data_IF_265387617540
#
_entry.id   IF_265387617540
#
_cell.length_a   1.000
_cell.length_b   1.000
_cell.length_c   1.000
_cell.angle_alpha   90.00
_cell.angle_beta   90.00
_cell.angle_gamma   90.00
#
_symmetry.space_group_name_H-M   'P 1'
#
loop_
_entity.id
_entity.type
_entity.pdbx_description
1 polymer ?
#
# COMPACT_ATOMS: atom_id res chain seq x y z
N UNK A 1 -76.03 -8.11 18.68
CA UNK A 1 -74.99 -8.68 17.53
C UNK A 1 -73.77 -7.84 17.22
N UNK A 2 -74.15 -6.30 18.10
CA UNK A 2 -72.76 -5.82 17.11
C UNK A 2 -71.82 -4.95 18.14
N UNK A 3 -71.71 -6.09 19.50
CA UNK A 3 -70.35 -5.69 20.37
C UNK A 3 -69.28 -6.71 20.12
N UNK A 4 -69.73 -7.82 19.94
CA UNK A 4 -68.41 -8.92 19.02
C UNK A 4 -67.60 -8.83 18.21
N UNK A 5 -68.31 -8.14 17.68
CA UNK A 5 -67.38 -7.61 16.43
C UNK A 5 -66.43 -6.29 16.07
N UNK A 6 -66.81 -5.78 17.19
CA UNK A 6 -65.78 -4.48 17.58
C UNK A 6 -64.67 -4.93 18.41
N UNK A 7 -65.33 -5.90 19.22
CA UNK A 7 -64.19 -6.02 20.65
C UNK A 7 -62.93 -7.47 19.43
N UNK A 8 -63.78 -8.18 18.72
CA UNK A 8 -62.86 -8.75 17.82
C UNK A 8 -61.55 -8.24 17.33
N UNK A 9 -62.25 -7.38 16.01
CA UNK A 9 -61.82 -6.06 15.41
C UNK A 9 -60.29 -5.34 16.41
N UNK A 10 -60.78 -5.05 17.66
CA UNK A 10 -60.32 -4.33 18.45
C UNK A 10 -58.71 -5.43 18.39
N UNK A 11 -59.35 -6.59 18.86
CA UNK A 11 -58.44 -7.69 20.01
C UNK A 11 -57.22 -7.74 18.07
N UNK A 12 -57.62 -7.87 16.76
CA UNK A 12 -57.12 -7.92 15.70
C UNK A 12 -55.66 -6.88 15.39
N UNK A 13 -56.36 -5.78 15.69
CA UNK A 13 -55.65 -4.60 15.26
C UNK A 13 -54.66 -4.57 16.18
N UNK A 14 -54.86 -4.96 17.49
CA UNK A 14 -53.73 -5.33 18.33
C UNK A 14 -53.07 -6.04 18.54
N UNK A 15 -53.45 -6.84 17.45
CA UNK A 15 -51.88 -7.94 17.21
C UNK A 15 -51.12 -7.32 16.70
N UNK A 16 -51.76 -6.83 15.04
CA UNK A 16 -51.24 -5.99 13.91
C UNK A 16 -49.88 -5.05 14.87
N UNK A 17 -50.40 -4.11 15.43
CA UNK A 17 -49.75 -3.02 15.95
C UNK A 17 -48.45 -3.87 16.70
N UNK A 18 -48.90 -4.99 17.60
CA UNK A 18 -47.62 -5.67 18.21
C UNK A 18 -47.07 -6.83 17.31
N UNK A 19 -47.02 -7.01 16.27
CA UNK A 19 -46.64 -7.63 15.67
C UNK A 19 -45.89 -6.70 14.54
N UNK A 20 -45.96 -5.65 14.14
CA UNK A 20 -45.53 -4.58 13.54
C UNK A 20 -44.22 -3.95 14.04
N UNK A 21 -45.05 -3.78 14.80
CA UNK A 21 -43.88 -3.31 16.56
C UNK A 21 -42.52 -3.96 16.76
N UNK A 22 -43.20 -5.49 16.67
CA UNK A 22 -42.25 -6.78 17.03
C UNK A 22 -40.90 -6.95 16.00
N UNK A 23 -41.42 -6.78 14.27
CA UNK A 23 -40.86 -6.28 13.24
C UNK A 23 -39.79 -5.18 13.57
N UNK A 24 -40.22 -3.71 13.71
CA UNK A 24 -39.65 -2.56 13.78
C UNK A 24 -38.51 -2.90 14.82
N UNK A 25 -38.66 -3.57 15.68
CA UNK A 25 -37.77 -3.32 17.22
C UNK A 25 -37.06 -4.64 16.45
N UNK A 26 -37.33 -5.57 15.78
CA UNK A 26 -36.29 -6.95 14.95
C UNK A 26 -34.85 -5.87 13.63
N UNK A 27 -35.58 -5.45 13.09
CA UNK A 27 -34.80 -4.53 12.07
C UNK A 27 -34.13 -3.69 12.79
N UNK A 28 -34.83 -2.72 14.02
CA UNK A 28 -33.79 -1.61 14.83
C UNK A 28 -32.76 -2.89 15.59
N UNK A 29 -32.77 -3.95 15.99
CA UNK A 29 -31.82 -4.95 16.18
C UNK A 29 -30.88 -5.26 15.14
N UNK A 30 -31.31 -5.67 14.11
CA UNK A 30 -30.29 -6.18 13.29
C UNK A 30 -29.67 -4.88 12.50
N UNK A 31 -30.53 -3.38 12.48
CA UNK A 31 -29.39 -2.13 12.36
C UNK A 31 -28.49 -2.07 13.43
N UNK A 32 -28.86 -2.15 14.42
CA UNK A 32 -27.32 -2.25 15.66
C UNK A 32 -26.92 -2.70 15.92
N UNK A 33 -27.12 -4.81 15.23
CA UNK A 33 -26.10 -5.77 15.50
C UNK A 33 -25.01 -5.21 14.44
N UNK A 34 -25.67 -4.87 12.98
CA UNK A 34 -24.38 -4.19 11.95
C UNK A 34 -23.94 -3.13 12.05
N UNK A 35 -24.42 -1.66 12.56
CA UNK A 35 -23.49 -0.69 13.07
C UNK A 35 -22.62 -0.86 13.98
N UNK A 36 -22.57 -1.75 15.17
CA UNK A 36 -21.90 -2.47 16.16
C UNK A 36 -20.77 -3.35 15.64
N UNK A 37 -20.96 -4.23 14.66
CA UNK A 37 -19.74 -4.89 14.17
C UNK A 37 -19.09 -4.07 13.18
N UNK A 38 -19.92 -3.10 12.04
CA UNK A 38 -18.98 -1.91 11.84
C UNK A 38 -18.18 -1.26 12.70
N UNK A 39 -18.77 -0.82 13.98
CA UNK A 39 -18.02 -0.16 14.92
C UNK A 39 -16.83 -0.73 15.58
N UNK A 40 -16.97 -1.88 16.00
CA UNK A 40 -16.29 -2.91 16.63
C UNK A 40 -14.97 -3.87 15.42
N UNK A 41 -15.29 -3.43 14.45
CA UNK A 41 -14.26 -3.94 13.42
C UNK A 41 -12.96 -2.79 13.31
N UNK A 42 -13.92 -1.27 13.98
CA UNK A 42 -12.92 -0.18 13.77
C UNK A 42 -12.39 -0.08 14.89
N UNK A 43 -11.60 -0.67 15.73
CA UNK A 43 -10.94 -0.62 16.95
C UNK A 43 -9.41 -1.22 16.98
N UNK A 44 -8.90 -1.52 15.58
CA UNK A 44 -7.38 -1.76 15.70
C UNK A 44 -6.76 -1.08 15.26
N UNK A 45 -6.41 0.14 15.77
CA UNK A 45 -5.69 1.33 15.36
C UNK A 45 -3.86 0.52 15.05
N UNK A 46 -3.72 0.77 13.91
CA UNK A 46 -2.26 -0.06 13.36
C UNK A 46 -1.23 -0.05 14.77
N UNK A 47 -0.61 -1.46 14.47
CA UNK A 47 -0.06 -1.68 16.06
C UNK A 47 1.62 -1.73 15.25
N UNK A 48 1.79 -1.69 13.98
CA UNK A 48 3.45 -1.40 13.40
C UNK A 48 2.88 -1.27 12.05
N UNK A 49 3.04 -0.32 11.57
CA UNK A 49 3.70 -0.10 9.79
C UNK A 49 5.06 0.67 10.12
N UNK A 50 5.87 -0.55 9.51
CA UNK A 50 7.70 -0.35 9.52
C UNK A 50 7.89 0.14 8.17
N UNK A 51 8.25 1.14 7.48
CA UNK A 51 8.97 1.45 6.34
C UNK A 51 10.28 2.07 6.43
N UNK A 52 11.60 0.77 6.17
CA UNK A 52 12.34 1.37 5.85
C UNK A 52 12.81 1.12 4.44
N UNK A 53 13.70 2.24 3.88
CA UNK A 53 13.83 1.86 2.88
C UNK A 53 15.31 2.37 2.59
N UNK A 54 16.44 1.42 2.09
CA UNK A 54 17.71 1.18 2.27
C UNK A 54 18.63 1.42 0.97
N UNK A 55 19.53 2.10 0.69
CA UNK A 55 19.78 1.99 -0.65
C UNK A 55 21.46 2.11 -0.68
N UNK A 56 22.51 1.31 -1.58
CA UNK A 56 23.86 1.33 -1.84
C UNK A 56 25.05 2.48 -1.46
N UNK A 57 25.83 1.84 -1.95
CA UNK A 57 27.42 2.75 -0.72
C UNK A 57 27.33 4.51 -1.89
N UNK A 58 27.02 4.40 -3.19
CA UNK A 58 26.86 5.28 -3.81
C UNK A 58 25.63 5.73 -4.40
N UNK A 59 24.81 5.95 -3.92
CA UNK A 59 23.13 5.76 -4.00
C UNK A 59 22.60 6.23 -2.90
N UNK A 60 21.62 7.41 -2.79
CA UNK A 60 21.38 8.09 -1.46
C UNK A 60 20.16 8.61 -1.79
N UNK A 61 18.85 8.59 -0.82
CA UNK A 61 17.49 9.12 -1.24
C UNK A 61 17.33 9.87 0.13
N UNK A 62 16.14 10.69 -0.14
CA UNK A 62 15.99 11.97 1.00
C UNK A 62 13.87 11.76 0.78
N UNK A 63 13.63 12.42 1.83
CA UNK A 63 12.19 13.01 1.48
C UNK A 63 12.21 14.15 0.81
N UNK A 64 13.06 15.48 1.06
CA UNK A 64 13.16 16.15 0.64
C UNK A 64 14.39 16.56 -0.64
N UNK A 65 14.39 17.25 -1.98
CA UNK A 65 15.46 17.60 -2.81
C UNK A 65 16.89 18.00 -2.00
N UNK A 66 17.98 17.98 -2.13
CA UNK A 66 19.16 18.58 -1.66
C UNK A 66 20.44 18.93 -2.78
N UNK A 67 20.88 19.92 -2.31
CA UNK A 67 21.71 20.69 -3.84
C UNK A 67 23.31 19.31 -3.40
N UNK A 68 23.55 18.73 -2.70
CA UNK A 68 24.34 17.84 -2.60
C UNK A 68 24.53 16.43 -2.07
N UNK A 69 25.01 15.42 -2.24
CA UNK A 69 24.81 13.56 -2.81
C UNK A 69 24.90 13.97 -0.69
N UNK A 70 25.94 14.43 0.15
CA UNK A 70 26.01 14.18 1.45
C UNK A 70 24.76 14.38 2.46
N UNK A 71 23.98 15.22 1.50
CA UNK A 71 22.78 15.75 2.53
C UNK A 71 21.72 14.74 2.23
N UNK A 72 21.44 14.05 1.29
CA UNK A 72 20.94 12.56 1.15
C UNK A 72 21.33 11.70 2.45
N UNK A 73 20.13 10.79 2.83
CA UNK A 73 20.67 9.80 3.72
C UNK A 73 20.40 8.49 2.70
N UNK A 74 21.07 7.25 3.51
CA UNK A 74 21.35 5.93 3.01
C UNK A 74 19.87 5.49 3.45
N UNK A 75 19.18 5.35 4.62
CA UNK A 75 17.85 4.79 4.87
C UNK A 75 16.98 5.73 5.96
N UNK A 76 16.11 5.67 5.23
CA UNK A 76 14.68 6.55 5.64
C UNK A 76 13.86 5.33 6.20
N UNK A 77 13.37 6.02 7.45
CA UNK A 77 12.86 5.40 8.70
C UNK A 77 11.36 5.55 8.68
N UNK A 78 10.66 4.59 8.98
CA UNK A 78 9.20 4.52 9.10
C UNK A 78 9.04 5.81 9.75
N UNK A 79 9.11 6.45 10.80
CA UNK A 79 8.88 7.94 11.32
C UNK A 79 9.26 9.18 10.40
N UNK A 80 9.92 9.34 9.81
CA UNK A 80 10.20 9.95 8.97
C UNK A 80 9.52 10.19 7.92
N UNK A 81 9.18 9.02 7.59
CA UNK A 81 8.24 8.90 6.55
C UNK A 81 6.25 9.03 6.92
N UNK A 82 5.97 8.57 8.22
CA UNK A 82 5.16 8.82 9.26
C UNK A 82 4.64 10.78 9.16
N UNK A 83 5.50 10.93 9.85
CA UNK A 83 5.76 12.15 10.09
C UNK A 83 5.80 13.29 8.52
N UNK A 84 6.14 13.01 7.61
CA UNK A 84 5.78 13.59 6.18
C UNK A 84 4.75 13.60 5.95
N UNK A 85 4.13 12.30 6.14
CA UNK A 85 2.15 12.05 5.52
C UNK A 85 1.69 13.07 6.40
N UNK A 86 1.77 12.69 7.61
CA UNK A 86 0.82 13.56 8.52
C UNK A 86 1.18 15.20 8.62
N UNK A 87 2.27 15.72 7.81
CA UNK A 87 2.12 17.07 7.77
C UNK A 87 1.81 17.46 6.07
N UNK A 88 2.02 16.46 5.40
CA UNK A 88 1.72 17.14 4.00
C UNK A 88 -0.05 16.52 3.57
N UNK A 89 -0.34 15.39 4.10
CA UNK A 89 -1.85 14.77 4.01
C UNK A 89 -2.71 14.99 5.01
N UNK A 90 -2.08 14.56 6.45
CA UNK A 90 -2.79 15.49 7.52
C UNK A 90 -3.76 14.10 8.72
N UNK A 91 -3.30 13.03 8.33
CA UNK A 91 -3.38 11.61 8.88
C UNK A 91 -2.10 10.92 9.32
N UNK A 92 -2.87 10.13 10.19
CA UNK A 92 -1.53 9.44 10.78
C UNK A 92 -1.26 8.21 10.28
N UNK A 93 -0.38 7.65 9.80
CA UNK A 93 0.24 5.86 9.58
C UNK A 93 -0.36 5.30 10.54
N UNK A 94 0.04 5.39 11.35
CA UNK A 94 0.16 4.96 12.33
C UNK A 94 -1.51 4.55 13.32
N UNK A 95 -1.93 5.14 12.59
CA UNK A 95 -3.95 5.45 13.50
C UNK A 95 -4.47 5.43 12.05
N UNK A 96 -4.39 5.24 11.10
CA UNK A 96 -5.37 5.10 9.91
C UNK A 96 -4.47 3.72 9.02
N UNK A 97 -5.47 3.20 8.93
CA UNK A 97 -5.20 2.10 8.43
C UNK A 97 -5.56 2.19 7.13
N UNK A 98 -4.66 1.09 5.93
CA UNK A 98 -5.19 1.54 4.75
C UNK A 98 -6.38 0.68 4.46
N UNK A 99 -7.17 1.11 2.98
CA UNK A 99 -8.32 0.74 2.63
C UNK A 99 -8.01 -0.19 0.87
N UNK A 100 -8.84 -1.38 0.56
CA UNK A 100 -8.65 -1.90 -0.83
C UNK A 100 -9.12 -0.50 -1.58
N UNK A 101 -8.14 -0.06 -2.68
CA UNK A 101 -8.30 0.21 -3.45
C UNK A 101 -7.93 -0.40 -5.07
N UNK A 102 -8.48 0.23 -5.77
CA UNK A 102 -7.79 0.03 -7.19
C UNK A 102 -7.39 1.58 -7.95
N UNK A 103 -6.09 1.66 -9.47
CA UNK A 103 -6.14 2.57 -10.09
C UNK A 103 -5.78 1.98 -11.38
N UNK A 104 -6.19 2.50 -12.26
CA UNK A 104 -6.09 2.19 -13.86
C UNK A 104 -4.78 3.00 -14.41
N UNK A 105 -4.85 3.73 -13.92
CA UNK A 105 -3.71 4.96 -14.62
C UNK A 105 -2.48 5.15 -13.41
N UNK A 106 -2.46 4.49 -12.18
CA UNK A 106 -1.70 4.72 -11.02
C UNK A 106 -1.24 6.26 -10.79
N UNK A 107 -2.65 7.14 -10.30
CA UNK A 107 -2.53 8.10 -10.31
C UNK A 107 -3.90 8.63 -9.53
N UNK A 108 -5.11 7.85 -10.09
CA UNK A 108 -6.56 8.53 -9.20
C UNK A 108 -6.32 6.81 -8.62
N UNK A 109 -6.91 6.77 -7.94
CA UNK A 109 -7.49 5.60 -6.76
C UNK A 109 -8.89 5.75 -6.93
N UNK A 110 -9.83 4.62 -6.60
CA UNK A 110 -10.64 4.53 -6.51
C UNK A 110 -11.27 3.52 -5.35
N UNK A 111 -11.92 3.42 -4.61
CA UNK A 111 -13.02 2.37 -3.84
C UNK A 111 -13.76 1.57 -4.72
N UNK A 112 -13.76 0.03 -4.74
CA UNK A 112 -14.54 -0.97 -5.56
C UNK A 112 -15.96 -0.16 -6.20
N UNK A 113 -16.58 0.59 -6.04
CA UNK A 113 -17.76 1.41 -5.83
C UNK A 113 -17.10 2.45 -6.81
N UNK A 114 -15.87 3.01 -7.49
CA UNK A 114 -15.50 3.53 -8.25
C UNK A 114 -15.72 5.10 -7.40
N UNK A 115 -15.62 5.25 -6.56
CA UNK A 115 -15.75 6.67 -6.20
C UNK A 115 -14.24 6.88 -5.54
N UNK A 116 -13.42 8.07 -6.19
CA UNK A 116 -12.39 8.74 -6.17
C UNK A 116 -11.99 8.82 -4.13
N UNK A 117 -10.92 8.24 -4.17
CA UNK A 117 -10.23 8.33 -2.81
C UNK A 117 -9.24 9.57 -2.55
N UNK A 118 -9.40 10.43 -2.38
CA UNK A 118 -8.44 11.39 -1.95
C UNK A 118 -7.19 10.92 -1.21
N UNK A 119 -6.11 11.57 -1.76
CA UNK A 119 -5.20 10.99 -0.64
C UNK A 119 -4.69 11.88 0.65
N UNK A 120 -5.80 12.89 0.97
CA UNK A 120 -6.10 12.80 2.84
C UNK A 120 -6.67 12.10 3.39
N UNK A 121 -7.44 10.78 2.62
CA UNK A 121 -8.43 10.06 3.52
C UNK A 121 -6.91 8.74 3.82
N UNK A 122 -6.24 8.28 3.54
CA UNK A 122 -5.09 7.56 4.04
C UNK A 122 -5.37 6.04 4.09
N UNK A 123 -5.93 6.09 3.02
CA UNK A 123 -6.53 4.45 2.59
C UNK A 123 -5.54 4.01 1.28
N UNK A 124 -4.63 4.77 1.13
CA UNK A 124 -3.53 4.67 0.26
C UNK A 124 -2.36 5.91 0.87
N UNK A 125 -1.14 5.29 0.75
CA UNK A 125 0.40 6.31 0.51
C UNK A 125 0.92 6.88 -0.32
N UNK A 126 0.62 8.08 -0.47
CA UNK A 126 1.37 9.11 -1.53
C UNK A 126 2.58 9.75 -0.87
N UNK A 127 3.59 9.89 -1.14
CA UNK A 127 4.71 10.89 -1.26
C UNK A 127 6.08 10.57 -1.87
N UNK A 128 6.85 12.09 -1.97
CA UNK A 128 7.94 12.20 -3.14
C UNK A 128 8.96 11.42 -2.21
N UNK A 129 9.80 10.19 -2.77
CA UNK A 129 11.34 9.86 -2.55
C UNK A 129 12.52 10.75 -3.84
N UNK A 130 13.32 11.60 -2.96
CA UNK A 130 14.29 12.14 -4.21
C UNK A 130 15.36 11.25 -3.82
N UNK A 131 15.97 10.87 -4.79
CA UNK A 131 17.11 9.97 -5.48
C UNK A 131 18.39 11.13 -5.90
N UNK A 132 19.24 10.79 -5.70
CA UNK A 132 20.75 11.26 -6.00
C UNK A 132 22.03 10.29 -5.86
N UNK A 133 23.18 9.84 -6.49
CA UNK A 133 24.15 9.17 -6.84
C UNK A 133 25.44 9.92 -7.42
N UNK A 134 26.31 9.34 -6.62
CA UNK A 134 27.50 9.52 -7.67
C UNK A 134 27.98 9.57 -8.78
N UNK A 135 27.15 8.63 -9.35
CA UNK A 135 27.53 8.07 -10.89
C UNK A 135 26.35 8.01 -11.36
N UNK A 136 26.61 7.79 -12.52
CA UNK A 136 25.07 7.65 -13.45
C UNK A 136 25.47 6.25 -13.78
N UNK A 137 23.76 5.97 -13.37
CA UNK A 137 23.46 4.71 -12.94
C UNK A 137 21.99 4.10 -13.13
N UNK A 138 21.65 2.92 -13.03
CA UNK A 138 20.44 2.27 -13.38
C UNK A 138 19.96 2.18 -11.75
N UNK A 139 18.70 2.37 -11.20
CA UNK A 139 18.58 1.76 -10.18
C UNK A 139 17.29 1.05 -10.48
N UNK A 140 17.28 -0.27 -9.34
CA UNK A 140 16.33 -1.41 -9.01
C UNK A 140 16.50 -1.55 -7.80
N UNK A 141 15.73 -2.40 -7.62
CA UNK A 141 14.74 -2.90 -6.49
C UNK A 141 15.51 -4.15 -6.60
N UNK A 142 15.79 -4.56 -5.19
CA UNK A 142 16.78 -5.77 -4.84
C UNK A 142 15.97 -6.44 -3.27
N UNK A 143 16.22 -8.18 -3.91
CA UNK A 143 15.77 -8.94 -2.44
C UNK A 143 16.51 -9.34 -1.84
N UNK A 144 18.25 -8.63 -1.92
CA UNK A 144 18.83 -9.21 -1.09
C UNK A 144 19.23 -8.57 -0.13
N UNK A 145 19.65 -9.35 1.16
CA UNK A 145 20.09 -9.13 2.32
C UNK A 145 20.74 -7.77 2.59
N UNK A 146 21.36 -7.44 3.84
CA UNK A 146 22.60 -6.60 4.22
C UNK A 146 24.40 -7.76 4.08
N UNK A 147 23.49 -8.52 4.34
CA UNK A 147 24.64 -9.72 4.49
C UNK A 147 23.93 -11.17 4.77
N UNK A 148 24.52 -12.16 4.00
CA UNK A 148 24.32 -13.25 3.73
C UNK A 148 23.22 -14.06 5.19
N UNK A 149 21.96 -13.84 4.63
CA UNK A 149 21.18 -14.99 5.62
C UNK A 149 20.76 -13.41 6.85
N UNK A 150 20.22 -12.48 6.64
CA UNK A 150 20.03 -11.94 7.75
C UNK A 150 18.58 -11.57 7.25
N UNK A 151 18.31 -11.83 6.56
CA UNK A 151 16.44 -12.30 5.99
C UNK A 151 15.88 -10.44 6.16
N UNK A 152 17.05 -9.95 5.59
CA UNK A 152 16.54 -7.94 5.55
C UNK A 152 16.61 -7.19 4.08
N UNK A 153 16.02 -8.22 3.00
CA UNK A 153 15.93 -8.27 1.77
C UNK A 153 14.76 -7.17 1.59
N UNK A 154 14.30 -7.19 0.13
CA UNK A 154 12.97 -6.54 -0.24
C UNK A 154 11.60 -7.50 0.53
N UNK A 155 10.88 -6.62 0.94
CA UNK A 155 9.63 -7.50 1.74
C UNK A 155 8.84 -6.93 2.17
N UNK A 156 7.19 -7.11 2.00
CA UNK A 156 6.24 -6.94 2.39
C UNK A 156 5.72 -8.18 3.05
N UNK A 157 5.72 -7.74 4.79
CA UNK A 157 4.98 -9.34 5.80
C UNK A 157 4.13 -9.09 6.75
N UNK A 158 3.45 -9.76 6.82
CA UNK A 158 1.90 -9.78 7.42
C UNK A 158 1.85 -10.73 8.54
N UNK A 159 1.17 -11.03 9.64
CA UNK A 159 0.51 -12.04 9.81
C UNK A 159 -0.58 -12.76 9.29
N UNK A 160 -0.82 -12.17 8.64
CA UNK A 160 -1.84 -12.63 7.06
C UNK A 160 -0.99 -12.71 6.26
N UNK A 161 -0.55 -14.08 5.44
CA UNK A 161 0.36 -14.30 4.65
C UNK A 161 -0.73 -13.87 3.18
N UNK A 162 -1.56 -13.84 3.08
CA UNK A 162 -2.27 -13.24 2.22
C UNK A 162 -2.82 -11.46 1.22
N UNK A 163 -2.42 -10.78 2.89
CA UNK A 163 -1.67 -9.61 2.38
C UNK A 163 -0.75 -8.98 2.10
N UNK A 164 0.58 -9.66 2.07
CA UNK A 164 1.67 -9.38 1.03
C UNK A 164 1.16 -9.32 -0.27
N UNK A 165 0.65 -10.44 -0.52
CA UNK A 165 0.60 -10.54 -2.10
C UNK A 165 -0.84 -9.56 -2.71
N UNK A 166 -1.68 -9.03 -1.77
CA UNK A 166 -2.81 -7.88 -2.34
C UNK A 166 -2.50 -6.79 -2.40
N UNK A 167 -0.93 -6.38 -1.72
CA UNK A 167 -0.24 -5.45 -1.69
C UNK A 167 -0.02 -4.66 -2.99
N UNK A 168 0.67 -3.52 -3.14
CA UNK A 168 1.32 -2.82 -4.28
C UNK A 168 2.36 -1.67 -4.01
N UNK A 169 3.20 -1.52 -4.22
CA UNK A 169 3.99 -0.14 -4.15
C UNK A 169 4.44 0.22 -5.45
N UNK A 170 4.49 1.18 -6.23
CA UNK A 170 4.50 1.79 -7.24
C UNK A 170 5.86 3.03 -7.04
N UNK A 171 6.67 3.36 -7.94
CA UNK A 171 7.58 4.46 -8.48
C UNK A 171 7.24 4.79 -9.66
N UNK A 172 6.78 5.99 -9.72
CA UNK A 172 6.63 6.75 -10.65
C UNK A 172 7.55 7.85 -11.16
N UNK A 173 8.90 7.60 -12.19
CA UNK A 173 9.61 8.75 -12.73
C UNK A 173 9.83 8.87 -13.99
N UNK A 174 9.90 9.91 -14.64
CA UNK A 174 10.06 10.07 -16.57
C UNK A 174 9.04 9.98 -16.71
N UNK A 175 7.76 9.73 -16.66
CA UNK A 175 6.57 9.21 -17.12
C UNK A 175 6.09 7.95 -17.37
N UNK A 176 7.10 7.55 -16.82
CA UNK A 176 6.81 5.76 -16.42
C UNK A 176 6.45 5.16 -15.34
N UNK A 177 5.98 4.37 -15.01
CA UNK A 177 5.77 4.06 -13.71
C UNK A 177 6.00 2.17 -13.67
N UNK A 178 6.68 2.00 -12.33
CA UNK A 178 7.37 0.66 -11.86
C UNK A 178 6.44 0.32 -10.77
N UNK A 179 5.68 -1.04 -10.90
CA UNK A 179 4.65 -1.40 -10.07
C UNK A 179 5.62 -2.66 -8.81
N UNK A 180 5.73 -2.95 -8.13
CA UNK A 180 6.51 -4.10 -7.32
C UNK A 180 4.92 -4.66 -6.79
N UNK A 181 5.06 -5.83 -7.01
CA UNK A 181 3.78 -7.17 -6.48
C UNK A 181 5.03 -8.02 -6.11
N UNK A 182 4.83 -8.49 -4.95
CA UNK A 182 5.53 -9.62 -4.26
C UNK A 182 5.28 -10.95 -4.39
N UNK A 183 3.66 -11.35 -5.10
CA UNK A 183 3.45 -12.06 -5.54
C UNK A 183 3.91 -12.77 -6.99
N UNK A 184 4.38 -12.16 -8.01
CA UNK A 184 4.57 -12.33 -9.19
C UNK A 184 5.51 -13.13 -9.12
N UNK A 185 6.65 -13.25 -8.18
CA UNK A 185 7.86 -14.04 -8.07
C UNK A 185 9.15 -13.31 -8.93
N UNK A 186 10.33 -13.65 -9.75
CA UNK A 186 11.25 -13.40 -10.71
C UNK A 186 10.54 -13.23 -12.10
N UNK A 187 9.00 -12.25 -12.23
CA UNK A 187 8.72 -12.13 -13.81
C UNK A 187 7.90 -10.37 -13.55
N UNK A 188 7.87 -10.15 -14.19
CA UNK A 188 7.61 -8.97 -15.43
C UNK A 188 6.74 -8.57 -16.05
N UNK A 189 5.46 -7.95 -16.30
CA UNK A 189 4.56 -7.43 -17.26
C UNK A 189 4.78 -6.02 -17.52
N UNK A 190 4.45 -5.75 -18.51
CA UNK A 190 4.77 -4.54 -19.19
C UNK A 190 3.60 -3.89 -19.79
N UNK A 191 2.66 -2.50 -19.85
CA UNK A 191 1.74 -2.37 -20.45
C UNK A 191 2.23 -1.36 -21.19
N UNK A 192 0.79 -0.20 -21.68
CA UNK A 192 1.90 0.63 -22.21
C UNK A 192 2.28 2.15 -21.35
N UNK A 193 1.62 2.14 -19.81
CA UNK A 193 2.03 2.95 -18.77
C UNK A 193 2.63 2.62 -17.80
N UNK A 194 2.52 1.21 -17.72
CA UNK A 194 3.35 0.47 -16.07
C UNK A 194 3.95 -0.85 -16.70
N UNK A 195 5.29 -0.65 -15.70
CA UNK A 195 5.69 -2.34 -15.95
C UNK A 195 5.51 -2.65 -14.47
N UNK A 196 4.46 -4.00 -14.27
CA UNK A 196 4.54 -4.71 -13.03
C UNK A 196 5.61 -5.45 -12.55
N UNK A 197 6.21 -5.92 -11.86
CA UNK A 197 7.16 -6.84 -11.79
C UNK A 197 7.34 -7.28 -9.93
N UNK A 198 7.64 -9.19 -10.03
CA UNK A 198 8.13 -9.11 -8.62
C UNK A 198 9.95 -9.13 -8.74
N UNK A 199 10.14 -9.54 -7.46
CA UNK A 199 11.54 -9.91 -7.46
C UNK A 199 12.32 -11.56 -6.83
N UNK A 200 13.26 -11.89 -7.30
CA UNK A 200 14.23 -13.05 -7.24
C UNK A 200 14.09 -13.43 -5.80
N UNK A 201 14.22 -14.63 -5.52
CA UNK A 201 12.96 -15.23 -3.73
C UNK A 201 14.70 -14.17 -2.83
N UNK A 202 13.83 -14.15 -1.51
CA UNK A 202 14.77 -13.34 -0.96
C UNK A 202 16.01 -13.64 -0.69
N UNK A 203 16.85 -13.00 -0.31
CA UNK A 203 18.49 -12.61 -0.49
C UNK A 203 19.04 -13.02 -1.48
N UNK A 204 18.49 -13.21 -2.50
CA UNK A 204 19.12 -12.91 -4.04
C UNK A 204 19.62 -11.81 -4.07
N UNK A 205 21.45 -11.89 -4.53
CA UNK A 205 21.72 -10.81 -5.24
C UNK A 205 21.30 -10.33 -7.04
N UNK A 206 21.12 -11.34 -7.48
CA UNK A 206 20.48 -10.85 -8.79
C UNK A 206 19.85 -9.33 -8.99
N UNK A 207 20.83 -8.55 -10.23
CA UNK A 207 19.93 -7.51 -10.97
C UNK A 207 19.88 -7.74 -12.11
N UNK A 208 18.63 -7.69 -12.69
CA UNK A 208 18.37 -7.76 -13.78
C UNK A 208 17.38 -7.17 -14.47
N UNK A 209 17.20 -6.84 -15.89
CA UNK A 209 16.59 -5.91 -16.34
C UNK A 209 14.70 -6.34 -16.18
N UNK A 210 14.17 -6.84 -15.27
CA UNK A 210 12.99 -7.08 -14.53
C UNK A 210 12.65 -6.47 -13.34
N UNK A 211 13.81 -5.92 -12.41
CA UNK A 211 13.85 -5.27 -11.40
C UNK A 211 14.59 -3.81 -11.79
N UNK A 212 14.61 -3.68 -12.91
CA UNK A 212 15.22 -2.01 -13.19
C UNK A 212 14.21 -1.12 -12.91
N UNK A 213 14.27 -0.23 -12.63
CA UNK A 213 13.35 0.80 -12.41
C UNK A 213 13.92 2.26 -13.38
N UNK A 214 14.76 3.18 -12.78
CA UNK A 214 15.10 4.83 -13.62
C UNK A 214 16.51 5.23 -13.15
N UNK A 215 16.72 5.46 -14.33
CA UNK A 215 17.73 6.14 -14.68
C UNK A 215 18.31 7.21 -13.51
N UNK A 216 19.74 7.42 -13.21
CA UNK A 216 20.05 8.56 -12.43
C UNK A 216 21.32 8.63 -13.34
N UNK A 217 21.65 10.19 -13.06
CA UNK A 217 22.54 11.06 -13.46
C UNK A 217 23.08 11.30 -12.42
N UNK A 218 25.23 11.52 -12.55
CA UNK A 218 25.85 12.17 -11.62
C UNK A 218 24.93 13.22 -10.75
N UNK A 219 25.12 13.15 -9.64
CA UNK A 219 24.73 14.38 -8.68
C UNK A 219 23.84 15.17 -9.12
N UNK A 220 22.62 14.37 -9.93
CA UNK A 220 21.38 15.28 -9.80
C UNK A 220 20.44 14.41 -9.23
N UNK A 221 19.45 15.37 -8.49
CA UNK A 221 18.12 15.39 -8.06
C UNK A 221 17.18 14.61 -9.05
N UNK A 222 16.98 13.72 -8.73
CA UNK A 222 15.70 12.58 -9.25
C UNK A 222 14.46 12.48 -7.95
N UNK A 223 13.23 13.25 -8.18
CA UNK A 223 12.49 12.69 -7.78
C UNK A 223 11.98 11.60 -8.19
N UNK A 224 11.14 10.32 -7.04
CA UNK A 224 10.34 9.68 -7.79
C UNK A 224 8.93 9.74 -7.01
N UNK A 225 7.62 9.73 -7.39
CA UNK A 225 6.55 9.43 -6.80
C UNK A 225 6.36 7.95 -6.34
N UNK A 226 6.14 7.95 -5.09
CA UNK A 226 5.66 6.50 -4.47
C UNK A 226 4.40 6.59 -4.17
N UNK A 227 3.73 5.41 -4.51
CA UNK A 227 2.26 4.94 -4.21
C UNK A 227 2.56 3.57 -3.34
N UNK A 228 1.62 3.75 -2.13
CA UNK A 228 1.52 2.03 -1.32
C UNK A 228 0.24 1.98 -1.42
N UNK A 229 -0.43 0.68 -1.69
CA UNK A 229 -1.83 0.35 -1.49
C UNK A 229 -2.20 -1.16 -1.32
N UNK A 230 -3.07 -1.29 -1.33
CA UNK A 230 -3.85 -2.88 -1.45
C UNK A 230 -4.91 -2.98 -2.10
N UNK A 231 -4.47 -3.71 -3.27
CA UNK A 231 -5.00 -3.58 -4.32
C UNK A 231 -6.42 -4.42 -3.99
N UNK A 232 -7.51 -3.79 -4.25
CA UNK A 232 -9.26 -3.82 -4.11
C UNK A 232 -9.59 -4.89 -4.89
N UNK A 233 -8.63 -5.19 -6.21
CA UNK A 233 -9.35 -6.03 -7.36
C UNK A 233 -8.49 -7.50 -7.17
N UNK A 234 -7.56 -7.41 -6.41
CA UNK A 234 -6.77 -8.64 -6.06
C UNK A 234 -7.61 -9.71 -5.38
N UNK A 235 -7.89 -11.26 -6.18
CA UNK A 235 -8.17 -11.82 -5.54
C UNK A 235 -7.79 -12.64 -3.95
N UNK A 236 -6.64 -12.38 -3.37
CA UNK A 236 -6.06 -12.30 -2.26
C UNK A 236 -6.93 -11.12 -0.91
N UNK A 237 -7.50 -9.97 -1.89
CA UNK A 237 -8.11 -8.78 -0.99
C UNK A 237 -9.75 -8.99 -0.53
N UNK A 238 -9.62 -10.38 0.68
CA UNK A 238 -10.67 -10.50 1.17
C UNK A 238 -10.88 -8.93 2.54
N UNK A 239 -12.46 -9.29 3.04
CA UNK A 239 -12.19 -8.30 4.18
C UNK A 239 -11.81 -8.88 5.34
N UNK A 240 -10.99 -9.63 5.48
CA UNK A 240 -10.63 -10.54 6.62
C UNK A 240 -8.62 -9.82 6.21
N UNK A 241 -8.63 -8.88 5.24
CA UNK A 241 -7.03 -8.23 5.18
C UNK A 241 -7.32 -6.60 5.98
N UNK A 242 -8.13 -6.45 6.15
CA UNK A 242 -8.59 -4.77 6.38
C UNK A 242 -7.89 -5.04 7.84
N UNK A 243 -7.81 -5.83 8.33
CA UNK A 243 -7.24 -5.66 9.86
C UNK A 243 -6.01 -6.21 10.26
N UNK A 244 -4.95 -6.16 9.13
CA UNK A 244 -3.84 -7.27 9.83
C UNK A 244 -2.49 -6.34 9.68
N UNK A 245 -1.50 -6.16 10.35
CA UNK A 245 -0.54 -5.42 10.30
C UNK A 245 0.32 -5.93 9.26
N UNK A 246 1.02 -4.99 8.94
CA UNK A 246 2.55 -5.09 8.13
C UNK A 246 3.44 -4.36 8.28
N UNK A 247 4.95 -4.84 7.57
CA UNK A 247 6.16 -4.58 7.96
C UNK A 247 6.26 -4.06 6.56
N UNK A 248 6.89 -3.23 5.76
CA UNK A 248 7.56 -2.94 4.30
C UNK A 248 8.84 -2.79 4.56
N UNK A 249 9.53 -3.52 3.90
CA UNK A 249 10.93 -3.25 3.96
C UNK A 249 11.86 -2.67 2.33
N UNK A 250 11.89 -2.01 1.57
CA UNK A 250 12.43 -2.03 0.09
C UNK A 250 14.06 -1.95 0.49
N UNK A 251 14.99 -2.38 -0.19
CA UNK A 251 16.11 -1.79 -0.47
C UNK A 251 16.46 -1.79 -1.90
N UNK A 252 17.44 -0.79 -2.25
CA UNK A 252 17.61 -0.39 -3.95
C UNK A 252 19.18 -0.54 -3.94
N UNK A 253 19.32 -0.80 -5.34
CA UNK A 253 20.87 -1.20 -5.32
C UNK A 253 20.91 -0.31 -6.70
N UNK A 254 22.00 0.17 -7.28
CA UNK A 254 22.79 1.16 -8.51
C UNK A 254 23.83 0.20 -9.36
N UNK A 255 23.36 0.18 -10.38
CA UNK A 255 24.07 -0.41 -11.65
C UNK A 255 24.42 0.42 -12.42
N UNK A 256 26.12 0.72 -12.58
CA UNK A 256 26.66 1.11 -13.08
C UNK A 256 26.85 1.44 -14.49
N UNK A 257 26.42 2.49 -15.61
CA UNK A 257 26.59 2.15 -16.75
C UNK A 257 27.71 1.56 -17.39
N UNK A 258 28.89 1.75 -16.33
CA UNK A 258 30.44 1.15 -16.84
C UNK A 258 30.27 -0.55 -16.64
N UNK A 259 29.41 -0.83 -15.60
CA UNK A 259 29.35 -2.13 -15.46
C UNK A 259 28.58 -3.27 -16.48
N UNK A 260 27.38 -2.28 -17.06
CA UNK A 260 26.60 -3.05 -18.17
C UNK A 260 27.21 -3.57 -19.83
N UNK A 261 28.48 -2.43 -20.27
CA UNK A 261 29.22 -2.63 -21.27
C UNK A 261 30.06 -4.01 -21.01
N UNK A 262 30.17 -4.19 -19.43
CA UNK A 262 31.64 -5.86 -19.60
C UNK A 262 30.13 -7.02 -19.55
N UNK A 263 29.19 -7.05 -19.36
CA UNK A 263 28.17 -7.87 -19.31
C UNK A 263 27.94 -8.29 -21.16
N UNK A 264 28.13 -7.66 -21.73
CA UNK A 264 28.08 -7.84 -23.08
C UNK A 264 28.93 -8.34 -24.00
N UNK A 265 30.62 -9.02 -23.45
CA UNK A 265 31.42 -8.90 -23.53
C UNK A 265 31.61 -10.45 -23.22
#
# INVERSE_FOLDING_TARGET
>A
MSRTKKEENQAVRNRLYTSILLVLLALAAITAATVAWFSIADKTKVKSMSLDIESDVDLRMDLDAHDYFEQYVKKLSFESIAQRMQSEKGFDMQTTPLEPVTTADQNIFTYENGTEVPDTKGAYLTFTLHFMAEKDMIVHLNSADSSDGAGDGTNISSSNAELPEAMRISFTADGQTWIYDQGMGDTFSTSAAATTFGLPSMGSTRINSNNAMFSLKKNTDKPVLVHIWMEGTDPACTDSLKSADYAIRMRFTGETTETINTREK
#
